data_IF_158374545100
#
_entry.id   IF_158374545100
#
_cell.length_a   1.000
_cell.length_b   1.000
_cell.length_c   1.000
_cell.angle_alpha   90.00
_cell.angle_beta   90.00
_cell.angle_gamma   90.00
#
_symmetry.space_group_name_H-M   'P 1'
#
loop_
_entity.id
_entity.type
_entity.pdbx_description
1 polymer ?
#
# COMPACT_ATOMS: atom_id res chain seq x y z
N UNK A 1 -10.50 7.51 8.15
CA UNK A 1 -9.80 7.93 9.40
C UNK A 1 -8.25 7.66 8.63
N UNK A 2 -7.58 8.70 8.73
CA UNK A 2 -5.71 8.27 7.64
C UNK A 2 -5.05 8.66 8.76
N UNK A 3 -4.53 7.34 9.10
CA UNK A 3 -3.65 7.25 10.42
C UNK A 3 -2.30 7.50 10.47
N UNK A 4 -1.93 6.94 9.39
CA UNK A 4 -0.35 6.54 9.06
C UNK A 4 0.54 8.08 8.45
N UNK A 5 -0.01 9.13 8.09
CA UNK A 5 0.77 10.31 7.46
C UNK A 5 0.49 11.56 8.33
N UNK A 6 -0.57 11.68 9.15
CA UNK A 6 -0.96 12.83 9.81
C UNK A 6 -0.07 12.95 11.17
N UNK A 7 0.42 13.94 11.41
CA UNK A 7 0.60 14.08 13.21
C UNK A 7 -0.41 13.91 14.01
N UNK A 8 -0.88 13.01 15.08
CA UNK A 8 -1.42 12.68 15.58
C UNK A 8 -2.65 13.63 16.04
N UNK A 9 -2.30 15.19 16.07
CA UNK A 9 -2.90 16.51 16.88
C UNK A 9 -3.60 17.61 15.96
N UNK A 10 -2.55 17.64 14.28
CA UNK A 10 -2.81 18.33 13.66
C UNK A 10 -3.50 18.55 12.65
N UNK A 11 -4.22 17.19 12.25
CA UNK A 11 -5.04 17.20 10.64
C UNK A 11 -4.32 16.85 9.66
N UNK A 12 -2.85 17.89 9.96
CA UNK A 12 -1.98 18.11 8.39
C UNK A 12 -0.61 16.71 8.01
N UNK A 13 -0.60 16.82 6.99
CA UNK A 13 0.44 15.87 6.66
C UNK A 13 1.34 16.99 5.95
N UNK A 14 2.69 16.71 6.23
CA UNK A 14 3.52 16.95 5.73
C UNK A 14 3.85 16.85 4.18
N UNK A 15 5.13 17.49 3.77
CA UNK A 15 4.83 17.41 2.39
C UNK A 15 5.32 15.91 1.76
N UNK A 16 6.47 15.90 2.51
CA UNK A 16 7.29 14.40 2.15
C UNK A 16 6.77 13.26 2.72
N UNK A 17 5.77 13.42 3.64
CA UNK A 17 4.60 11.90 3.97
C UNK A 17 3.85 12.28 2.94
N UNK A 18 2.98 13.12 2.13
CA UNK A 18 2.63 13.30 1.32
C UNK A 18 2.96 12.61 0.41
N UNK A 19 4.17 13.02 -0.66
CA UNK A 19 5.15 12.09 -1.05
C UNK A 19 5.13 11.02 -1.24
N UNK A 20 5.83 10.65 0.08
CA UNK A 20 5.87 8.55 0.42
C UNK A 20 4.72 8.50 0.47
N UNK A 21 3.59 8.91 0.82
CA UNK A 21 2.05 7.81 1.03
C UNK A 21 2.15 7.55 -1.04
N UNK A 22 1.98 9.48 -1.48
CA UNK A 22 1.51 8.56 -2.56
C UNK A 22 2.58 8.08 -3.41
N UNK A 23 3.80 7.83 -3.26
CA UNK A 23 4.63 6.62 -3.82
C UNK A 23 4.64 5.27 -3.21
N UNK A 24 4.24 5.11 -2.35
CA UNK A 24 3.59 3.91 -1.15
C UNK A 24 2.11 3.00 -1.56
N UNK A 25 1.63 4.09 -2.48
CA UNK A 25 -0.22 3.89 -2.74
C UNK A 25 0.19 3.23 -4.44
N UNK A 26 1.09 4.14 -5.19
CA UNK A 26 1.26 3.86 -6.69
C UNK A 26 2.00 2.54 -6.60
N UNK A 27 3.18 2.21 -5.77
CA UNK A 27 3.82 0.50 -5.83
C UNK A 27 2.64 -0.21 -5.49
N UNK A 28 1.60 0.00 -4.10
CA UNK A 28 0.32 -0.84 -4.05
C UNK A 28 -0.25 -1.68 -5.08
N UNK A 29 -0.59 -0.37 -5.77
CA UNK A 29 -1.79 -0.76 -7.05
C UNK A 29 -0.71 -1.27 -8.18
N UNK A 30 0.60 -0.93 -8.49
CA UNK A 30 1.20 -1.84 -9.38
C UNK A 30 1.47 -3.70 -8.95
N UNK A 31 2.01 -3.12 -7.53
CA UNK A 31 2.00 -4.73 -6.82
C UNK A 31 0.87 -5.44 -7.56
N UNK A 32 -0.05 -5.15 -7.33
CA UNK A 32 -2.03 -5.71 -6.79
C UNK A 32 -2.09 -5.92 -8.31
N UNK A 33 -1.86 -5.34 -9.14
CA UNK A 33 -1.95 -5.41 -10.90
C UNK A 33 -0.81 -6.67 -11.31
N UNK A 34 0.73 -6.86 -10.87
CA UNK A 34 1.21 -8.11 -10.91
C UNK A 34 1.03 -9.27 -10.49
N UNK A 35 0.26 -9.18 -9.23
CA UNK A 35 0.16 -10.41 -8.37
C UNK A 35 -1.30 -10.88 -9.58
N UNK A 36 -1.03 -12.58 -9.25
CA UNK A 36 -1.62 -13.79 -9.62
C UNK A 36 -2.93 -13.29 -9.34
N UNK A 37 -4.44 -13.66 -10.10
CA UNK A 37 -5.55 -13.47 -9.91
C UNK A 37 -6.29 -14.79 -10.10
N UNK A 38 -7.02 -15.12 -9.09
CA UNK A 38 -8.17 -16.49 -9.59
C UNK A 38 -9.23 -15.90 -10.55
N UNK A 39 -9.86 -16.65 -10.81
CA UNK A 39 -11.14 -16.59 -11.81
C UNK A 39 -12.13 -15.71 -11.54
N UNK A 40 -12.08 -14.84 -10.40
CA UNK A 40 -13.11 -14.08 -9.78
C UNK A 40 -11.79 -12.47 -10.05
N UNK A 41 -10.84 -12.58 -10.69
CA UNK A 41 -10.08 -11.20 -10.28
C UNK A 41 -9.55 -10.98 -8.96
N UNK A 42 -9.15 -11.53 -8.21
CA UNK A 42 -8.74 -11.76 -7.19
C UNK A 42 -7.59 -11.95 -6.22
N UNK A 43 -6.56 -11.24 -6.07
CA UNK A 43 -5.55 -11.36 -5.51
C UNK A 43 -4.93 -12.52 -5.15
N UNK A 44 -4.37 -13.72 -5.60
CA UNK A 44 -4.10 -15.12 -4.57
C UNK A 44 -2.36 -14.69 -4.33
N UNK A 45 -2.38 -14.62 -2.93
CA UNK A 45 -0.89 -14.94 -1.87
C UNK A 45 -1.06 -16.76 -1.68
N UNK A 46 0.38 -16.62 -1.61
CA UNK A 46 0.89 -17.98 -0.65
C UNK A 46 1.23 -17.01 0.79
N UNK A 47 1.73 -18.30 1.44
CA UNK A 47 1.77 -18.03 2.93
C UNK A 47 3.47 -17.45 2.57
N UNK A 48 4.29 -18.54 1.39
CA UNK A 48 5.62 -17.77 1.19
C UNK A 48 5.71 -16.64 0.56
N UNK A 49 4.62 -15.78 0.09
CA UNK A 49 4.74 -14.65 -0.45
C UNK A 49 4.54 -13.46 0.14
N UNK A 50 4.11 -13.58 1.86
CA UNK A 50 4.03 -12.75 2.75
C UNK A 50 5.24 -12.24 3.53
N UNK A 51 6.31 -12.74 3.20
CA UNK A 51 7.27 -12.62 3.62
C UNK A 51 8.36 -11.36 2.44
N UNK A 52 7.78 -11.51 1.31
CA UNK A 52 8.12 -10.73 0.26
C UNK A 52 7.44 -9.30 -0.09
N UNK A 53 6.12 -9.49 0.23
CA UNK A 53 5.03 -8.52 0.01
C UNK A 53 5.37 -7.35 1.10
N UNK A 54 4.96 -7.45 2.69
CA UNK A 54 5.26 -6.65 3.14
C UNK A 54 6.46 -6.09 3.21
N UNK A 55 6.69 -4.31 2.46
CA UNK A 55 7.52 -3.37 2.91
C UNK A 55 6.92 -2.50 3.30
#
# INVERSE_FOLDING_TARGET
MVKRYTQEDEGVIDFEDFILCMFRLKNAFETANAQPKNLEGNCCFLLEDMDKWIV
#
